data_IF_911672107985
#
_entry.id   IF_911672107985
#
_cell.length_a   1.000
_cell.length_b   1.000
_cell.length_c   1.000
_cell.angle_alpha   90.00
_cell.angle_beta   90.00
_cell.angle_gamma   90.00
#
_symmetry.space_group_name_H-M   'P 1'
#
loop_
_entity.id
_entity.type
_entity.pdbx_description
1 polymer ?
#
# COMPACT_ATOMS: atom_id res chain seq x y z
N UNK A 1 -15.86 3.84 3.06
CA UNK A 1 -16.87 4.62 1.38
C UNK A 1 -18.13 3.01 1.61
N UNK A 2 -18.91 3.56 1.27
CA UNK A 2 -19.67 2.23 0.58
C UNK A 2 -19.93 2.17 -0.71
N UNK A 3 -18.68 2.61 -1.67
CA UNK A 3 -18.79 1.76 -3.07
C UNK A 3 -17.82 0.36 -3.04
N UNK A 4 -18.73 0.09 -3.29
CA UNK A 4 -17.72 -1.68 -3.79
C UNK A 4 -16.80 -2.04 -4.40
N UNK A 5 -16.75 -1.29 -5.37
CA UNK A 5 -15.21 -1.16 -6.50
C UNK A 5 -14.51 -0.92 -6.05
N UNK A 6 -14.43 0.28 -5.31
CA UNK A 6 -13.12 1.00 -4.00
C UNK A 6 -13.08 -0.04 -3.16
N UNK A 7 -13.80 -0.68 -2.41
CA UNK A 7 -13.50 -1.29 -1.57
C UNK A 7 -12.61 -2.79 -2.06
N UNK A 8 -13.18 -3.32 -3.21
CA UNK A 8 -12.74 -4.40 -3.69
C UNK A 8 -11.25 -4.11 -4.31
N UNK A 9 -11.21 -2.88 -5.23
CA UNK A 9 -9.63 -2.62 -5.62
C UNK A 9 -8.95 -2.71 -4.38
N UNK A 10 -9.44 -2.06 -3.30
CA UNK A 10 -8.17 -1.37 -2.13
C UNK A 10 -8.05 -2.96 -1.58
N UNK A 11 -9.02 -4.12 -1.59
CA UNK A 11 -8.93 -5.37 -1.03
C UNK A 11 -7.56 -6.38 -2.25
N UNK A 12 -8.02 -6.12 -3.22
CA UNK A 12 -6.82 -6.83 -4.23
C UNK A 12 -5.46 -5.94 -4.42
N UNK A 13 -5.09 -5.32 -4.13
CA UNK A 13 -3.83 -4.17 -4.38
C UNK A 13 -3.05 -4.81 -4.83
N UNK A 14 -3.02 -5.58 -3.48
CA UNK A 14 -1.58 -6.30 -2.93
C UNK A 14 -1.82 -7.89 -3.47
N UNK A 15 -2.46 -7.77 -4.02
CA UNK A 15 -2.50 -9.46 -4.81
C UNK A 15 -1.40 -10.31 -5.26
N UNK A 16 -0.46 -9.06 -6.02
CA UNK A 16 0.65 -9.73 -7.04
C UNK A 16 1.84 -9.47 -5.96
N UNK A 17 1.57 -8.96 -4.65
CA UNK A 17 3.40 -8.72 -3.84
C UNK A 17 3.72 -9.53 -3.69
N UNK A 18 4.81 -9.53 -4.08
CA UNK A 18 5.96 -11.19 -3.96
C UNK A 18 6.56 -11.02 -1.97
N UNK A 19 6.64 -11.94 -2.06
CA UNK A 19 7.31 -12.39 -0.75
C UNK A 19 8.56 -11.14 -1.14
N UNK A 20 8.83 -10.45 0.16
CA UNK A 20 10.14 -9.32 0.22
C UNK A 20 10.15 -8.39 -0.76
N UNK A 21 8.93 -7.56 -0.98
CA UNK A 21 8.27 -6.81 -1.84
C UNK A 21 9.59 -5.46 -2.13
N UNK A 22 10.14 -4.99 -1.20
CA UNK A 22 11.10 -3.53 -1.12
C UNK A 22 12.34 -4.28 -1.83
N UNK A 23 12.75 -6.09 -1.30
CA UNK A 23 14.04 -5.97 -2.00
C UNK A 23 13.81 -6.56 -3.09
N UNK A 24 12.87 -6.99 -3.56
CA UNK A 24 12.45 -7.06 -5.19
C UNK A 24 12.36 -6.06 -5.96
N UNK A 25 11.97 -4.41 -5.21
CA UNK A 25 12.29 -3.20 -5.90
C UNK A 25 13.68 -3.09 -5.90
N UNK A 26 14.13 -2.99 -4.80
CA UNK A 26 15.87 -3.09 -4.90
C UNK A 26 16.54 -3.97 -6.04
N UNK A 27 16.48 -5.19 -6.16
CA UNK A 27 16.53 -5.85 -7.70
C UNK A 27 16.35 -5.40 -8.41
N UNK A 28 15.39 -5.05 -8.50
CA UNK A 28 14.44 -4.47 -10.74
C UNK A 28 15.39 -2.71 -10.77
N UNK A 29 16.14 -2.29 -9.50
CA UNK A 29 16.54 -0.96 -9.65
C UNK A 29 15.10 0.04 -9.23
N UNK A 30 13.88 -0.45 -9.03
CA UNK A 30 12.50 0.75 -8.78
C UNK A 30 12.45 0.71 -7.34
N UNK A 31 13.87 0.85 -6.54
CA UNK A 31 13.60 1.45 -4.90
C UNK A 31 13.30 2.59 -4.53
N UNK A 32 12.43 3.52 -5.84
CA UNK A 32 12.63 5.24 -5.26
C UNK A 32 10.70 4.79 -5.93
N UNK A 33 10.22 4.16 -6.43
CA UNK A 33 8.73 4.68 -6.61
C UNK A 33 8.15 3.17 -6.56
N UNK A 34 8.67 1.88 -6.08
CA UNK A 34 8.58 0.67 -5.84
C UNK A 34 7.36 -0.26 -6.28
N UNK A 35 6.75 0.08 -7.68
CA UNK A 35 5.92 -0.10 -8.47
C UNK A 35 5.79 -1.04 -9.14
N UNK A 36 7.83 -1.96 -9.17
CA UNK A 36 8.04 -2.83 -10.48
C UNK A 36 7.09 -4.42 -10.30
N UNK A 37 6.45 -4.49 -9.57
CA UNK A 37 5.47 -5.73 -9.35
C UNK A 37 3.82 -5.47 -9.10
N UNK A 38 3.43 -4.37 -9.27
CA UNK A 38 2.12 -3.86 -9.37
C UNK A 38 1.23 -4.40 -11.16
N UNK A 39 2.24 -4.88 -12.23
CA UNK A 39 1.64 -4.77 -13.67
C UNK A 39 1.05 -6.17 -14.04
N UNK A 40 1.58 -7.01 -12.76
CA UNK A 40 0.82 -8.44 -12.37
C UNK A 40 -0.52 -8.29 -12.04
N UNK A 41 -1.19 -7.54 -11.34
CA UNK A 41 -2.44 -7.49 -10.55
C UNK A 41 -3.58 -8.35 -11.53
N UNK A 42 -3.17 -7.73 -12.77
CA UNK A 42 -4.77 -7.58 -13.58
C UNK A 42 -4.54 -9.33 -13.92
N UNK A 43 -3.03 -9.95 -14.24
CA UNK A 43 -3.37 -11.33 -14.94
C UNK A 43 -3.74 -12.52 -13.95
N UNK A 44 -2.83 -11.74 -12.59
CA UNK A 44 -3.52 -12.64 -11.61
C UNK A 44 -5.07 -12.86 -10.83
N UNK A 45 -5.53 -11.47 -11.04
CA UNK A 45 -7.04 -11.48 -11.28
C UNK A 45 -7.75 -12.14 -12.29
N UNK A 46 -7.11 -12.28 -13.71
CA UNK A 46 -7.99 -13.34 -14.81
C UNK A 46 -7.39 -14.55 -14.64
N UNK A 47 -6.56 -14.68 -14.38
CA UNK A 47 -6.38 -16.34 -14.08
C UNK A 47 -6.85 -17.12 -12.71
N UNK A 48 -7.07 -16.46 -11.83
CA UNK A 48 -8.02 -16.80 -10.88
C UNK A 48 -9.85 -16.78 -11.16
N UNK A 49 -10.45 -17.91 -11.11
CA UNK A 49 -11.69 -18.47 -11.54
C UNK A 49 -12.54 -17.87 -10.35
N UNK A 50 -12.22 -17.71 -9.74
CA UNK A 50 -12.99 -18.03 -7.83
C UNK A 50 -13.14 -16.84 -8.51
N UNK A 51 -12.37 -15.32 -8.53
CA UNK A 51 -12.18 -13.84 -8.12
C UNK A 51 -13.30 -13.71 -9.47
N UNK A 52 -12.83 -14.26 -11.03
CA UNK A 52 -13.64 -13.62 -11.97
C UNK A 52 -15.13 -14.36 -11.38
N UNK A 53 -15.61 -15.01 -11.05
CA UNK A 53 -16.80 -15.52 -11.03
C UNK A 53 -17.68 -14.53 -10.28
N UNK A 54 -16.84 -14.33 -8.82
CA UNK A 54 -17.64 -13.66 -7.91
C UNK A 54 -17.53 -12.26 -8.93
N UNK A 55 -16.72 -11.51 -9.26
CA UNK A 55 -16.81 -9.95 -9.91
C UNK A 55 -17.76 -10.07 -11.22
N UNK A 56 -18.21 -11.07 -11.78
CA UNK A 56 -18.97 -11.52 -12.91
C UNK A 56 -20.28 -11.51 -12.21
N UNK A 57 -20.77 -12.12 -11.04
CA UNK A 57 -21.92 -12.34 -10.19
C UNK A 57 -22.42 -10.83 -9.56
N UNK A 58 -20.98 -9.99 -9.54
CA UNK A 58 -21.71 -8.70 -9.13
C UNK A 58 -21.90 -7.37 -9.97
N UNK A 59 -21.34 -8.18 -11.44
CA UNK A 59 -21.47 -6.96 -12.50
C UNK A 59 -20.36 -6.43 -12.49
N UNK A 60 -19.50 -6.66 -11.68
CA UNK A 60 -18.03 -5.80 -11.78
C UNK A 60 -16.95 -5.97 -12.79
N UNK A 61 -16.46 -5.21 -13.54
CA UNK A 61 -15.88 -5.45 -14.51
C UNK A 61 -14.04 -5.54 -13.77
N UNK A 62 -13.07 -6.32 -14.59
CA UNK A 62 -11.68 -6.02 -14.11
C UNK A 62 -11.40 -5.26 -13.88
N UNK A 63 -11.39 -3.93 -14.80
CA UNK A 63 -10.60 -2.49 -14.73
C UNK A 63 -11.31 -1.78 -13.97
N UNK A 64 -12.34 -1.86 -13.01
CA UNK A 64 -12.81 -1.33 -12.18
C UNK A 64 -12.32 -1.79 -10.48
N UNK A 65 -11.33 -2.99 -10.46
CA UNK A 65 -10.88 -3.26 -9.31
C UNK A 65 -9.12 -3.44 -9.23
N UNK A 66 -8.67 -3.72 -10.51
CA UNK A 66 -7.33 -4.02 -10.81
C UNK A 66 -6.22 -3.23 -10.30
N UNK A 67 -7.18 -1.82 -10.53
CA UNK A 67 -6.15 -0.59 -10.14
C UNK A 67 -6.58 0.39 -9.54
N UNK A 68 -6.01 0.33 -8.18
CA UNK A 68 -6.59 1.44 -7.20
C UNK A 68 -6.24 2.75 -7.41
N UNK A 69 -5.52 2.80 -7.72
CA UNK A 69 -4.90 4.55 -8.04
C UNK A 69 -6.16 5.26 -9.05
N UNK A 70 -7.34 4.29 -9.49
CA UNK A 70 -8.30 5.11 -10.02
C UNK A 70 -9.35 5.63 -9.01
N UNK A 71 -9.08 5.29 -7.98
CA UNK A 71 -9.79 6.05 -7.03
C UNK A 71 -9.46 6.41 -6.01
N UNK A 72 -9.40 8.05 -5.66
CA UNK A 72 -8.26 9.00 -4.95
C UNK A 72 -8.28 8.60 -3.53
N UNK A 73 -9.34 7.81 -3.18
CA UNK A 73 -9.51 7.47 -1.82
C UNK A 73 -8.45 6.56 -1.35
N UNK A 74 -8.78 5.51 -2.36
CA UNK A 74 -7.82 4.33 -1.47
C UNK A 74 -6.13 4.59 -2.18
N UNK A 75 -5.95 4.62 -3.17
CA UNK A 75 -4.36 5.96 -3.20
C UNK A 75 -4.38 7.09 -3.83
N UNK A 76 -3.28 8.20 -4.23
CA UNK A 76 -3.22 9.31 -4.25
C UNK A 76 -1.59 9.79 -4.58
N UNK A 77 -1.54 10.65 -5.16
CA UNK A 77 -0.07 11.17 -5.14
C UNK A 77 0.27 11.62 -3.28
N UNK A 78 1.85 11.30 -2.70
CA UNK A 78 2.64 11.79 -1.88
C UNK A 78 2.50 13.35 -2.16
N UNK A 79 2.03 13.81 -0.63
CA UNK A 79 2.02 14.11 0.69
C UNK A 79 0.52 13.53 0.70
N UNK A 80 -0.52 13.61 -0.13
CA UNK A 80 -2.16 13.27 0.15
C UNK A 80 -2.37 12.15 0.92
N UNK A 81 -3.41 12.30 2.03
CA UNK A 81 -3.62 11.22 2.83
C UNK A 81 -4.74 10.50 1.86
N UNK A 82 -4.89 9.39 2.09
CA UNK A 82 -5.29 8.21 1.12
C UNK A 82 -5.50 6.79 2.43
N UNK A 83 -6.36 5.71 1.86
CA UNK A 83 -6.42 4.67 2.83
C UNK A 83 -5.48 3.50 3.13
N UNK A 84 -4.89 3.56 1.92
CA UNK A 84 -2.98 2.75 2.35
C UNK A 84 -2.44 3.36 2.94
N UNK A 85 -2.23 4.44 2.91
CA UNK A 85 -1.13 5.39 3.79
C UNK A 85 -1.71 5.17 5.26
N UNK A 86 -3.11 6.14 5.49
CA UNK A 86 -3.43 5.75 6.84
C UNK A 86 -3.50 4.33 7.53
N UNK A 87 -3.60 3.00 6.36
CA UNK A 87 -3.67 1.86 7.05
C UNK A 87 -2.62 1.50 7.75
N UNK A 88 -0.80 1.73 6.32
CA UNK A 88 -0.31 0.84 6.93
C UNK A 88 0.59 2.01 8.04
N UNK A 89 0.28 2.82 8.17
CA UNK A 89 0.88 3.98 9.12
C UNK A 89 0.58 3.36 10.37
N UNK A 90 -0.84 3.40 10.44
CA UNK A 90 -1.61 2.92 11.41
C UNK A 90 -1.05 1.82 12.18
N UNK A 91 -1.12 0.39 11.58
CA UNK A 91 -0.55 -0.83 11.73
C UNK A 91 0.35 -0.74 12.14
N UNK A 92 1.70 -0.30 11.75
CA UNK A 92 3.06 -0.65 11.83
C UNK A 92 2.75 0.43 13.17
N UNK A 93 2.45 1.83 12.93
CA UNK A 93 2.61 2.58 14.47
C UNK A 93 2.34 1.27 16.22
N UNK A 94 1.20 0.61 15.72
CA UNK A 94 1.00 -0.29 16.61
C UNK A 94 1.74 -1.91 16.47
N UNK A 95 1.77 -2.17 15.93
CA UNK A 95 2.77 -3.65 15.44
C UNK A 95 3.87 -3.79 15.52
N UNK A 96 4.40 -2.97 14.77
CA UNK A 96 6.38 -3.15 14.66
C UNK A 96 6.49 -2.35 15.29
N UNK A 97 6.30 -0.33 15.86
CA UNK A 97 6.72 0.16 16.36
C UNK A 97 6.58 0.19 17.50
N UNK A 98 5.23 -0.15 18.24
CA UNK A 98 4.76 -0.01 19.22
C UNK A 98 4.71 1.08 20.33
N UNK A 99 4.46 2.35 18.94
CA UNK A 99 4.35 3.61 19.51
C UNK A 99 2.78 4.53 19.39
N UNK A 100 1.93 3.42 19.23
CA UNK A 100 0.34 3.44 18.79
C UNK A 100 -0.23 2.66 19.82
N UNK A 101 -0.95 3.05 20.74
CA UNK A 101 -2.14 1.60 21.25
C UNK A 101 -3.40 1.77 20.38
N UNK A 102 -4.05 0.71 20.52
CA UNK A 102 -5.77 0.40 19.74
C UNK A 102 -6.83 2.13 20.27
N UNK A 103 -6.69 1.96 21.62
CA UNK A 103 -6.96 3.67 21.96
C UNK A 103 -6.76 4.90 20.97
N UNK A 104 -5.47 4.80 20.79
CA UNK A 104 -4.97 5.92 19.62
C UNK A 104 -4.95 5.72 18.51
N UNK A 105 -5.08 4.51 18.14
CA UNK A 105 -5.74 4.29 16.52
C UNK A 105 -7.19 5.02 16.40
N UNK A 106 -7.88 4.16 17.24
CA UNK A 106 -9.25 4.62 16.91
C UNK A 106 -9.82 6.29 17.16
N UNK A 107 -9.18 6.76 17.96
CA UNK A 107 -9.20 8.39 18.13
C UNK A 107 -8.92 8.90 16.84
N UNK A 108 -7.70 8.49 16.31
CA UNK A 108 -7.37 9.55 14.63
C UNK A 108 -8.10 8.35 13.99
N UNK A 109 -8.88 7.61 13.99
CA UNK A 109 -9.37 6.81 12.89
C UNK A 109 -10.98 7.79 12.80
N UNK A 110 -11.48 7.89 14.38
CA UNK A 110 -13.21 8.43 14.28
C UNK A 110 -13.05 9.98 13.83
N UNK A 111 -11.60 10.57 14.01
CA UNK A 111 -11.68 11.70 13.24
C UNK A 111 -11.15 11.79 11.37
N UNK A 112 -11.26 11.18 11.21
CA UNK A 112 -11.21 10.93 9.93
C UNK A 112 -12.49 11.55 9.20
N UNK A 113 -12.27 12.25 8.09
CA UNK A 113 -13.72 12.48 6.77
C UNK A 113 -12.93 13.09 5.62
N UNK A 114 -14.08 11.92 4.63
CA UNK A 114 -13.73 12.61 3.18
C UNK A 114 -14.10 14.17 2.82
N UNK A 115 -13.07 14.83 2.32
CA UNK A 115 -13.26 16.48 2.21
C UNK A 115 -13.00 16.35 0.46
N UNK A 116 -12.95 17.41 0.12
CA UNK A 116 -13.03 18.11 -1.36
C UNK A 116 -11.39 18.74 -1.02
N UNK A 117 -10.57 18.61 -1.84
CA UNK A 117 -9.46 19.62 -2.29
C UNK A 117 -9.61 20.97 -2.68
N UNK A 118 -8.53 21.81 -3.54
CA UNK A 118 -8.61 22.74 -4.35
C UNK A 118 -9.20 22.15 -5.37
N UNK A 119 -8.62 21.11 -6.41
CA UNK A 119 -9.31 20.84 -7.73
C UNK A 119 -10.57 20.11 -7.62
N UNK A 120 -11.24 20.19 -6.22
CA UNK A 120 -13.06 19.41 -6.06
C UNK A 120 -12.48 18.04 -6.37
N UNK A 121 -11.20 17.29 -6.14
CA UNK A 121 -11.05 15.85 -6.04
C UNK A 121 -11.33 15.46 -4.59
N UNK A 122 -12.14 14.21 -4.99
CA UNK A 122 -12.34 13.91 -3.16
C UNK A 122 -11.14 13.30 -2.07
N UNK A 123 -10.75 13.64 -1.21
CA UNK A 123 -9.60 12.60 -0.69
C UNK A 123 -9.65 12.80 0.81
N UNK A 124 -8.91 11.99 1.83
CA UNK A 124 -9.15 11.88 3.38
C UNK A 124 -8.45 13.10 3.91
N UNK A 125 -9.24 13.66 5.06
CA UNK A 125 -8.56 14.65 5.81
C UNK A 125 -9.02 14.11 7.04
N UNK A 126 -8.84 15.18 8.10
CA UNK A 126 -9.13 15.16 9.79
C UNK A 126 -9.79 16.58 9.71
N UNK A 127 -11.34 15.99 10.50
CA UNK A 127 -11.92 16.98 11.20
C UNK A 127 -11.08 18.12 11.97
N UNK A 128 -10.35 17.60 13.19
CA UNK A 128 -9.50 18.37 13.71
C UNK A 128 -7.91 18.42 13.72
N UNK A 129 -7.68 19.94 13.66
CA UNK A 129 -6.06 20.14 13.39
C UNK A 129 -5.11 19.61 14.53
N UNK A 130 -5.80 19.64 15.60
CA UNK A 130 -4.67 18.39 16.43
C UNK A 130 -4.97 16.93 16.24
N UNK A 131 -5.81 16.33 15.83
CA UNK A 131 -5.72 14.90 15.07
C UNK A 131 -5.08 14.91 13.74
N UNK A 132 -5.07 16.19 12.67
CA UNK A 132 -4.20 15.81 11.99
C UNK A 132 -2.71 16.42 12.37
N UNK A 133 -2.49 17.03 13.27
CA UNK A 133 -0.71 17.16 13.86
C UNK A 133 -0.45 15.90 14.31
N UNK A 134 -0.79 15.17 15.62
CA UNK A 134 -0.79 14.31 15.90
C UNK A 134 -0.34 13.42 14.95
N UNK A 135 -1.03 13.01 14.19
CA UNK A 135 -1.05 11.65 12.85
C UNK A 135 0.31 12.00 11.74
N UNK A 136 0.70 13.15 11.45
CA UNK A 136 1.87 14.14 11.21
C UNK A 136 3.01 13.83 11.87
N UNK A 137 2.83 13.78 13.13
CA UNK A 137 4.19 13.51 13.81
C UNK A 137 4.33 12.16 13.90
N UNK A 138 3.44 10.95 14.23
CA UNK A 138 3.36 9.79 13.98
C UNK A 138 3.93 9.42 12.48
N UNK A 139 3.60 9.93 11.20
CA UNK A 139 4.42 9.55 10.71
C UNK A 139 5.37 9.69 9.76
N UNK A 140 6.08 11.31 10.25
CA UNK A 140 7.39 12.13 10.31
C UNK A 140 8.04 10.95 11.11
N UNK A 141 8.07 10.56 12.17
CA UNK A 141 8.96 9.31 13.25
C UNK A 141 8.50 7.93 12.46
N UNK A 142 7.35 7.42 11.88
CA UNK A 142 7.69 6.35 10.73
C UNK A 142 8.73 6.25 9.67
N UNK A 143 8.34 7.59 8.81
CA UNK A 143 9.34 7.92 7.56
C UNK A 143 10.80 8.25 7.99
N UNK A 144 10.96 7.98 8.91
CA UNK A 144 12.45 8.54 9.59
C UNK A 144 13.01 7.03 9.81
N UNK A 145 12.12 5.88 10.25
CA UNK A 145 12.34 4.81 10.63
C UNK A 145 12.50 4.18 9.73
N UNK A 146 11.70 3.94 8.34
CA UNK A 146 11.56 3.46 7.05
C UNK A 146 12.70 4.10 5.76
N UNK A 147 13.23 4.97 6.07
CA UNK A 147 14.51 5.82 5.63
C UNK A 147 16.10 5.53 6.11
N UNK A 148 16.11 4.88 7.06
CA UNK A 148 17.06 4.69 7.89
C UNK A 148 18.60 3.73 7.19
N UNK A 149 19.57 4.24 7.60
CA UNK A 149 20.88 3.48 6.81
C UNK A 149 20.42 1.84 6.61
N UNK A 150 20.36 1.25 7.78
CA UNK A 150 20.19 0.18 8.35
C UNK A 150 19.05 -0.75 7.48
N UNK A 151 18.07 -0.17 7.46
CA UNK A 151 16.65 -0.80 6.02
C UNK A 151 17.00 -0.82 5.33
N UNK A 152 17.49 0.25 4.75
CA UNK A 152 17.49 0.39 2.94
C UNK A 152 18.74 -0.91 2.43
N UNK A 153 19.99 -0.83 3.63
CA UNK A 153 21.27 -1.82 3.45
C UNK A 153 20.53 -3.08 3.64
N UNK A 154 19.69 -3.25 4.48
CA UNK A 154 18.91 -4.68 4.58
C UNK A 154 18.43 -5.53 3.21
N UNK A 155 17.81 -4.48 3.00
CA UNK A 155 16.65 -4.68 1.32
C UNK A 155 17.73 -4.50 0.45
N UNK A 156 18.68 -4.06 0.33
CA UNK A 156 19.89 -3.75 -0.93
C UNK A 156 20.39 -5.20 -0.65
N UNK A 157 21.37 -5.39 0.40
CA UNK A 157 21.72 -6.80 0.48
C UNK A 157 20.60 -7.79 0.51
N UNK A 158 19.83 -8.03 0.72
CA UNK A 158 19.10 -9.34 0.56
C UNK A 158 18.68 -9.79 -1.15
N UNK A 159 18.25 -8.10 -2.07
CA UNK A 159 18.29 -8.11 -3.25
C UNK A 159 19.80 -8.61 -4.14
N UNK A 160 20.74 -8.43 -3.61
CA UNK A 160 22.57 -8.74 -3.39
C UNK A 160 21.99 -10.38 -3.23
N UNK A 161 21.94 -10.94 -2.74
CA UNK A 161 21.87 -12.04 -2.47
C UNK A 161 20.66 -13.01 -3.20
N UNK A 162 19.48 -12.49 -3.48
CA UNK A 162 18.71 -12.96 -4.41
C UNK A 162 19.04 -12.90 -5.77
N UNK A 163 19.68 -11.84 -6.06
CA UNK A 163 20.86 -12.32 -7.66
C UNK A 163 21.83 -12.71 -7.85
N UNK A 164 22.23 -13.18 -6.70
CA UNK A 164 23.19 -14.50 -6.54
C UNK A 164 22.26 -15.43 -6.39
N UNK A 165 21.33 -15.92 -6.32
CA UNK A 165 20.78 -17.26 -6.43
C UNK A 165 20.40 -17.25 -7.80
N UNK A 166 19.80 -16.30 -8.62
CA UNK A 166 19.14 -16.23 -9.83
C UNK A 166 20.41 -16.70 -10.73
N UNK A 167 21.79 -16.16 -10.40
CA UNK A 167 23.01 -16.10 -11.36
C UNK A 167 23.29 -17.98 -11.46
N UNK A 168 23.15 -18.29 -10.43
CA UNK A 168 23.32 -19.91 -9.94
C UNK A 168 22.27 -21.01 -10.33
N UNK A 169 21.14 -20.32 -10.93
CA UNK A 169 19.55 -21.21 -11.16
C UNK A 169 19.38 -21.96 -10.08
N UNK A 170 19.40 -21.43 -8.80
CA UNK A 170 18.80 -21.71 -7.73
C UNK A 170 17.53 -21.07 -7.49
N UNK A 171 17.24 -20.41 -7.66
CA UNK A 171 15.59 -19.33 -7.93
C UNK A 171 15.80 -18.96 -9.42
N UNK A 172 13.91 -18.67 -9.44
CA UNK A 172 14.01 -17.99 -11.02
C UNK A 172 12.60 -16.87 -10.47
N UNK A 173 12.63 -15.89 -11.22
CA UNK A 173 11.79 -14.63 -11.40
C UNK A 173 10.03 -14.80 -11.45
N UNK A 174 9.88 -16.59 -11.28
CA UNK A 174 8.52 -17.09 -10.86
C UNK A 174 8.49 -17.09 -10.12
N UNK A 175 9.49 -18.03 -9.29
CA UNK A 175 9.67 -18.55 -7.86
C UNK A 175 9.78 -17.15 -6.36
#
# INVERSE_FOLDING_TARGET
THDKKQTLSGLLHDIATPVFKHSIDFLNGDYMKQESTEGLTTKIIEKSKQITELLRKDKIDISEVDNYHIYSIADNETPKLCADRLEYSLSNALFIYNVLDVKGIKEIYDDIEIQKNEESVKELGFRTKEMAIKFVKLTSYLSIMYRQHKTRYSMQFLADVLRCLEKENKISKND
#
